data_IF_176961357770
#
_entry.id   IF_176961357770
#
_cell.length_a   1.000
_cell.length_b   1.000
_cell.length_c   1.000
_cell.angle_alpha   90.00
_cell.angle_beta   90.00
_cell.angle_gamma   90.00
#
_symmetry.space_group_name_H-M   'P 1'
#
loop_
_entity.id
_entity.type
_entity.pdbx_description
1 polymer ?
#
# COMPACT_ATOMS: atom_id res chain seq x y z
N UNK A 1 0.33 11.34 -1.74
CA UNK A 1 0.72 10.98 -0.50
C UNK A 1 1.32 9.98 -0.08
N UNK A 2 0.78 8.84 -0.39
CA UNK A 2 1.43 7.23 0.01
C UNK A 2 2.54 7.35 -1.30
N UNK A 3 2.65 7.57 -2.50
CA UNK A 3 2.99 6.89 -3.06
C UNK A 3 4.99 7.34 -3.23
N UNK A 4 5.30 8.08 -1.58
CA UNK A 4 6.70 8.51 -1.30
C UNK A 4 6.84 7.20 -0.75
N UNK A 5 6.25 6.71 -0.48
CA UNK A 5 6.75 5.00 0.89
C UNK A 5 7.70 4.10 -0.66
N UNK A 6 8.77 3.39 -0.59
CA UNK A 6 9.18 2.39 -1.22
C UNK A 6 8.50 0.84 -1.15
N UNK A 7 7.49 0.68 -0.68
CA UNK A 7 6.99 -0.55 -0.89
C UNK A 7 5.69 0.20 -2.00
N UNK A 8 4.79 1.01 -1.32
CA UNK A 8 3.89 1.41 -2.04
C UNK A 8 4.52 1.88 -3.57
N UNK A 9 5.34 2.94 -3.60
CA UNK A 9 6.13 2.80 -5.46
C UNK A 9 6.14 1.61 -5.89
N UNK A 10 6.91 0.40 -5.11
CA UNK A 10 7.25 -0.94 -5.87
C UNK A 10 5.60 -1.40 -6.10
N UNK A 11 4.55 -1.18 -5.38
CA UNK A 11 2.79 -1.80 -6.00
C UNK A 11 2.90 -1.30 -7.59
N UNK A 12 3.01 0.31 -7.32
CA UNK A 12 3.09 1.39 -8.74
C UNK A 12 3.85 0.77 -9.48
N UNK A 13 5.27 0.16 -9.50
CA UNK A 13 6.02 -0.43 -10.46
C UNK A 13 5.55 -1.72 -10.76
N UNK A 14 5.43 -2.85 -10.51
CA UNK A 14 4.58 -3.80 -10.28
C UNK A 14 3.46 -3.46 -11.38
N UNK A 15 2.65 -3.04 -10.87
CA UNK A 15 1.55 -2.77 -11.82
C UNK A 15 1.77 -1.88 -13.26
N UNK A 16 2.87 -1.24 -13.33
CA UNK A 16 3.49 -1.08 -14.74
C UNK A 16 4.03 -1.38 -15.52
N UNK A 17 5.13 -2.66 -14.49
CA UNK A 17 5.31 -4.29 -15.22
C UNK A 17 4.85 -4.69 -15.99
N UNK A 18 3.53 -5.48 -15.51
CA UNK A 18 2.87 -6.44 -15.62
C UNK A 18 1.77 -5.87 -16.52
N UNK A 19 1.94 -4.30 -17.09
CA UNK A 19 1.19 -4.01 -18.33
C UNK A 19 -0.41 -3.52 -17.61
N UNK A 20 -0.54 -3.02 -16.73
CA UNK A 20 -1.64 -1.79 -16.20
C UNK A 20 -1.43 -0.19 -16.42
N UNK A 21 -2.34 0.82 -16.51
CA UNK A 21 -2.64 1.49 -16.14
C UNK A 21 -2.83 2.43 -15.45
N UNK A 22 -1.92 2.94 -14.47
CA UNK A 22 -2.23 3.58 -13.41
C UNK A 22 -2.58 4.70 -13.36
N UNK A 23 -4.10 5.05 -12.64
CA UNK A 23 -4.42 6.32 -12.81
C UNK A 23 -4.54 6.89 -11.60
N UNK A 24 -4.97 8.31 -11.15
CA UNK A 24 -5.36 8.85 -10.25
C UNK A 24 -7.27 9.10 -10.00
N UNK A 25 -7.63 8.70 -8.75
CA UNK A 25 -8.73 9.34 -8.53
C UNK A 25 -9.24 10.04 -7.75
N UNK A 26 -8.25 10.21 -6.77
CA UNK A 26 -8.19 11.42 -5.49
C UNK A 26 -8.72 12.73 -6.44
N UNK A 27 -9.35 13.66 -5.44
CA UNK A 27 -9.63 15.16 -5.06
C UNK A 27 -8.35 15.78 -5.26
N UNK A 28 -8.22 17.01 -6.65
CA UNK A 28 -7.09 17.77 -6.89
C UNK A 28 -7.64 19.08 -6.29
N UNK A 29 -9.28 19.30 -5.69
CA UNK A 29 -9.12 20.51 -4.76
C UNK A 29 -8.68 20.52 -3.90
N UNK A 30 -7.62 21.32 -3.23
CA UNK A 30 -6.83 21.84 -1.69
C UNK A 30 -7.68 22.21 -1.26
N UNK A 31 -6.95 21.42 0.35
CA UNK A 31 -7.68 21.68 1.14
C UNK A 31 -7.63 23.11 2.06
N UNK A 32 -7.36 24.30 0.90
CA UNK A 32 -7.12 25.42 1.39
C UNK A 32 -8.48 26.33 1.14
N UNK A 33 -9.63 25.53 0.69
CA UNK A 33 -10.91 25.88 0.49
C UNK A 33 -11.77 25.01 1.55
N UNK A 34 -11.00 24.60 2.52
CA UNK A 34 -11.55 24.00 3.99
C UNK A 34 -12.37 24.55 4.83
N UNK A 35 -12.54 25.87 4.20
CA UNK A 35 -14.03 26.62 5.14
C UNK A 35 -15.36 25.96 4.34
N UNK A 36 -14.87 25.13 3.13
CA UNK A 36 -16.56 24.25 2.43
C UNK A 36 -15.63 22.96 2.09
N UNK A 37 -15.10 22.22 2.59
CA UNK A 37 -15.55 21.08 3.15
C UNK A 37 -15.44 20.93 4.62
N UNK A 38 -15.78 21.37 4.83
CA UNK A 38 -17.34 21.19 6.26
C UNK A 38 -17.61 20.25 5.54
N UNK A 39 -17.91 18.78 6.41
CA UNK A 39 -19.33 17.93 6.11
C UNK A 39 -20.25 19.22 5.78
N UNK A 40 -21.27 18.98 4.72
CA UNK A 40 -21.86 19.91 4.79
C UNK A 40 -23.07 19.28 5.52
N UNK A 41 -24.07 21.03 6.13
CA UNK A 41 -25.26 20.36 7.45
C UNK A 41 -25.91 19.13 6.90
N UNK A 42 -25.23 18.63 5.94
CA UNK A 42 -25.78 17.07 5.27
C UNK A 42 -25.27 15.98 5.93
N UNK A 43 -24.38 15.73 5.80
CA UNK A 43 -23.35 14.94 6.47
C UNK A 43 -22.55 13.95 5.47
N UNK A 44 -22.38 14.70 4.21
CA UNK A 44 -22.32 14.54 3.09
C UNK A 44 -20.54 14.60 2.66
N UNK A 45 -19.65 14.07 2.32
CA UNK A 45 -18.09 13.67 2.41
C UNK A 45 -17.99 13.70 0.52
N UNK A 46 -17.53 15.33 0.46
CA UNK A 46 -17.21 15.63 -0.82
C UNK A 46 -16.19 15.09 -1.65
N UNK A 47 -15.24 14.07 -0.95
CA UNK A 47 -13.92 13.70 -1.38
C UNK A 47 -14.53 12.26 -1.81
N UNK A 48 -15.16 11.53 -1.46
CA UNK A 48 -16.07 10.47 -1.98
C UNK A 48 -16.70 10.35 -3.38
N UNK A 49 -17.38 11.18 -3.69
CA UNK A 49 -18.04 11.79 -4.65
C UNK A 49 -17.09 11.93 -5.68
N UNK A 50 -16.28 12.79 -5.14
CA UNK A 50 -15.04 13.25 -6.67
C UNK A 50 -14.29 12.12 -7.10
N UNK A 51 -13.77 11.18 -6.15
CA UNK A 51 -13.15 9.88 -6.20
C UNK A 51 -13.96 8.79 -7.33
N UNK A 52 -15.42 8.99 -6.76
CA UNK A 52 -16.32 7.82 -7.52
C UNK A 52 -16.90 8.56 -9.10
N UNK A 53 -17.02 10.22 -9.31
CA UNK A 53 -16.77 10.68 -10.57
C UNK A 53 -15.78 10.73 -11.35
N UNK A 54 -14.68 10.62 -10.86
CA UNK A 54 -13.18 10.36 -11.95
C UNK A 54 -13.16 8.90 -11.96
N UNK A 55 -13.41 7.89 -11.33
CA UNK A 55 -13.77 6.39 -11.79
C UNK A 55 -14.84 6.63 -12.45
N UNK A 56 -15.87 7.00 -12.40
CA UNK A 56 -16.99 6.90 -13.48
C UNK A 56 -16.31 7.67 -15.22
N UNK A 57 -15.42 8.69 -15.10
CA UNK A 57 -14.98 9.37 -16.59
C UNK A 57 -14.43 8.21 -16.76
N UNK A 58 -13.56 7.06 -16.30
CA UNK A 58 -12.82 6.36 -16.85
C UNK A 58 -13.82 5.90 -17.86
N UNK A 59 -14.97 4.64 -16.97
CA UNK A 59 -15.81 3.55 -17.57
C UNK A 59 -17.13 4.98 -18.60
N UNK A 60 -16.79 6.32 -18.53
CA UNK A 60 -17.65 6.88 -19.76
C UNK A 60 -17.26 6.47 -20.69
N UNK A 61 -15.54 6.51 -20.93
CA UNK A 61 -14.57 6.47 -22.13
C UNK A 61 -14.60 5.02 -22.50
N UNK A 62 -14.26 4.14 -21.42
CA UNK A 62 -14.67 2.49 -22.18
C UNK A 62 -14.88 1.92 -20.89
N UNK A 63 -16.49 1.70 -21.10
CA UNK A 63 -17.40 1.05 -20.28
C UNK A 63 -16.61 -0.43 -20.36
N UNK A 64 -15.84 -0.97 -21.10
CA UNK A 64 -15.14 -2.45 -20.78
C UNK A 64 -13.82 -2.29 -19.95
N UNK A 65 -14.02 -0.96 -19.39
CA UNK A 65 -12.76 -1.08 -18.73
C UNK A 65 -12.69 -2.00 -17.42
N UNK A 66 -11.95 -3.02 -17.34
CA UNK A 66 -11.54 -3.85 -16.04
C UNK A 66 -10.52 -2.39 -15.39
N UNK A 67 -11.16 -2.62 -13.91
CA UNK A 67 -10.97 -1.29 -12.92
C UNK A 67 -10.35 -1.74 -11.74
N UNK A 68 -8.99 -1.99 -11.15
CA UNK A 68 -9.05 -2.68 -9.82
C UNK A 68 -8.30 -0.93 -9.12
N UNK A 69 -8.89 -0.77 -7.79
CA UNK A 69 -9.04 0.52 -6.67
C UNK A 69 -8.51 0.02 -6.02
N UNK A 70 -6.94 0.46 -5.22
CA UNK A 70 -6.77 0.20 -3.97
C UNK A 70 -6.26 1.85 -3.18
N UNK A 71 -7.70 1.79 -1.94
CA UNK A 71 -7.81 3.05 -1.41
C UNK A 71 -7.64 2.91 0.15
N UNK A 72 -7.59 3.75 0.72
CA UNK A 72 -7.37 3.50 2.15
C UNK A 72 -9.08 2.62 3.02
N UNK A 73 -8.93 3.31 4.55
CA UNK A 73 -9.69 2.42 5.22
C UNK A 73 -11.35 3.35 4.88
N UNK A 74 -12.49 2.08 4.86
CA UNK A 74 -13.48 2.31 4.87
C UNK A 74 -14.41 2.87 3.31
N UNK A 75 -13.68 3.62 2.61
CA UNK A 75 -13.77 4.27 1.27
C UNK A 75 -14.52 2.64 0.35
N UNK A 76 -14.50 1.73 0.83
CA UNK A 76 -15.17 0.46 0.40
C UNK A 76 -16.25 0.13 0.47
N UNK A 77 -16.70 0.97 1.63
CA UNK A 77 -18.26 0.74 2.34
C UNK A 77 -19.35 0.33 1.21
N UNK A 78 -19.61 -0.30 1.15
CA UNK A 78 -21.07 -0.14 0.13
C UNK A 78 -22.18 0.30 0.59
N UNK A 79 -22.77 0.55 1.95
CA UNK A 79 -23.78 0.52 2.52
C UNK A 79 -23.96 2.30 2.76
N UNK A 80 -24.55 2.75 3.56
CA UNK A 80 -24.94 4.15 4.35
C UNK A 80 -23.86 3.86 5.39
N UNK A 81 -22.87 5.10 5.08
CA UNK A 81 -22.08 4.79 6.70
C UNK A 81 -22.36 5.88 7.87
N UNK A 82 -22.69 5.71 8.85
CA UNK A 82 -23.25 6.86 9.87
C UNK A 82 -21.96 7.97 9.93
N UNK A 83 -23.09 9.04 9.73
CA UNK A 83 -22.10 10.44 9.80
C UNK A 83 -21.31 10.78 8.78
N UNK A 84 -21.50 9.70 7.95
CA UNK A 84 -20.72 10.42 6.31
C UNK A 84 -21.57 10.03 5.09
N UNK A 85 -22.95 9.28 5.16
CA UNK A 85 -23.65 8.93 4.05
C UNK A 85 -23.05 8.25 3.55
N UNK A 86 -22.86 8.12 1.59
CA UNK A 86 -22.42 7.03 1.15
C UNK A 86 -20.58 7.16 1.48
N UNK A 87 -19.70 5.98 1.68
CA UNK A 87 -18.31 5.98 1.02
C UNK A 87 -18.26 5.92 -0.60
N UNK A 88 -16.63 5.73 -1.17
CA UNK A 88 -17.23 5.92 -2.56
C UNK A 88 -17.01 4.48 -2.88
N UNK A 89 -17.38 3.41 -2.13
CA UNK A 89 -18.26 2.07 -3.25
C UNK A 89 -19.68 2.30 -3.12
N UNK A 90 -19.88 2.73 -2.17
CA UNK A 90 -21.48 3.62 -2.78
C UNK A 90 -21.63 4.33 -3.37
N UNK A 91 -20.84 5.49 -3.72
CA UNK A 91 -20.78 6.30 -4.33
C UNK A 91 -20.74 5.97 -6.21
N UNK A 92 -19.68 5.00 -5.93
CA UNK A 92 -19.65 4.21 -7.33
C UNK A 92 -21.08 3.59 -8.08
N UNK A 93 -21.78 2.93 -7.07
CA UNK A 93 -22.87 2.30 -7.37
C UNK A 93 -23.79 3.03 -7.73
N UNK A 94 -24.41 4.59 -6.93
CA UNK A 94 -24.99 5.21 -6.93
C UNK A 94 -24.82 6.08 -8.66
N UNK A 95 -23.20 5.98 -8.85
CA UNK A 95 -23.45 7.06 -10.12
C UNK A 95 -23.18 5.76 -11.38
N UNK A 96 -22.93 4.78 -11.96
CA UNK A 96 -22.69 4.29 -12.25
C UNK A 96 -23.24 2.80 -12.64
N UNK A 97 -24.37 2.36 -11.40
CA UNK A 97 -25.17 1.61 -11.45
C UNK A 97 -24.33 -0.44 -11.18
N UNK A 98 -22.46 -0.22 -11.31
CA UNK A 98 -21.83 -1.02 -11.03
C UNK A 98 -21.88 -1.20 -9.75
N UNK A 99 -22.08 -2.77 -9.41
CA UNK A 99 -21.87 -2.95 -7.67
C UNK A 99 -20.05 -3.31 -7.80
N UNK A 100 -19.09 -2.73 -7.27
CA UNK A 100 -18.11 -3.18 -7.23
C UNK A 100 -17.54 -4.14 -6.46
N UNK A 101 -16.53 -5.43 -6.87
CA UNK A 101 -16.29 -6.21 -5.72
C UNK A 101 -15.66 -5.97 -4.93
N UNK A 102 -16.16 -5.20 -3.35
CA UNK A 102 -15.24 -5.21 -2.34
C UNK A 102 -14.36 -6.20 -1.26
N UNK A 103 -13.10 -6.29 -1.24
CA UNK A 103 -12.17 -6.76 -0.11
C UNK A 103 -11.53 -5.77 0.75
N UNK A 104 -11.93 -6.82 2.04
CA UNK A 104 -11.32 -6.00 3.04
C UNK A 104 -10.26 -6.37 3.59
N UNK A 105 -9.41 -5.62 3.67
CA UNK A 105 -8.02 -5.99 4.31
C UNK A 105 -7.43 -5.72 5.66
N UNK A 106 -7.92 -4.92 6.49
CA UNK A 106 -7.90 -4.30 7.43
C UNK A 106 -8.18 -5.56 8.79
N UNK A 107 -9.63 -5.70 8.92
CA UNK A 107 -10.53 -6.42 10.04
C UNK A 107 -9.71 -7.70 10.33
N UNK A 108 -8.97 -8.62 9.33
CA UNK A 108 -8.21 -10.06 9.53
C UNK A 108 -6.85 -9.09 9.67
N UNK A 109 -6.10 -8.84 10.05
CA UNK A 109 -5.01 -8.16 10.17
C UNK A 109 -4.20 -8.74 11.75
N UNK A 110 -3.14 -8.64 11.99
CA UNK A 110 -1.98 -8.59 13.11
C UNK A 110 -2.33 -7.22 13.49
N UNK A 111 -2.32 -7.02 14.69
CA UNK A 111 -2.36 -5.28 15.54
C UNK A 111 -1.09 -5.41 16.26
N UNK A 112 -0.94 -4.29 17.03
CA UNK A 112 0.45 -4.04 18.11
C UNK A 112 0.39 -4.66 19.11
N UNK A 113 -0.82 -5.40 19.40
CA UNK A 113 -1.01 -6.18 20.52
C UNK A 113 -2.34 -6.99 20.18
N UNK A 114 -2.70 -8.52 21.42
CA UNK A 114 -3.50 -9.54 21.21
C UNK A 114 -4.69 -8.56 21.41
N UNK A 115 -4.83 -7.64 22.40
CA UNK A 115 -6.01 -6.71 23.23
C UNK A 115 -6.84 -6.59 22.36
N UNK A 116 -6.33 -5.60 21.07
CA UNK A 116 -7.04 -4.86 19.85
C UNK A 116 -7.19 -5.70 18.99
N UNK A 117 -6.74 -7.09 18.85
CA UNK A 117 -7.15 -8.03 17.53
C UNK A 117 -8.39 -8.22 17.42
N UNK A 118 -9.02 -8.34 16.14
CA UNK A 118 -10.11 -9.02 15.97
C UNK A 118 -10.78 -10.53 16.80
N UNK A 119 -11.33 -11.09 17.06
CA UNK A 119 -11.72 -12.30 18.15
C UNK A 119 -11.76 -13.66 17.23
N UNK A 120 -12.40 -13.47 15.52
CA UNK A 120 -12.32 -14.21 15.16
C UNK A 120 -10.70 -14.06 14.26
N UNK A 121 -9.82 -13.46 13.88
CA UNK A 121 -8.60 -13.52 13.50
C UNK A 121 -8.02 -14.03 14.94
N UNK A 122 -8.06 -14.05 15.99
CA UNK A 122 -7.65 -14.51 17.10
C UNK A 122 -7.57 -16.34 17.02
N UNK A 123 -8.56 -16.68 16.58
CA UNK A 123 -9.00 -18.36 16.39
C UNK A 123 -8.42 -19.08 15.02
N UNK A 124 -7.78 -18.25 14.07
CA UNK A 124 -7.30 -18.28 12.77
C UNK A 124 -5.90 -18.65 13.10
N UNK A 125 -4.88 -19.47 12.71
CA UNK A 125 -3.72 -19.66 12.43
C UNK A 125 -3.18 -20.45 11.13
N UNK A 126 -3.44 -19.87 10.03
CA UNK A 126 -2.83 -19.53 8.52
C UNK A 126 -1.45 -19.17 8.05
N UNK A 127 -0.79 -19.94 7.75
CA UNK A 127 0.67 -19.23 7.01
C UNK A 127 0.55 -18.75 5.87
N UNK A 128 -0.48 -18.34 5.33
CA UNK A 128 -1.11 -18.11 3.93
C UNK A 128 -2.01 -17.04 3.41
N UNK A 129 -2.57 -16.61 2.73
CA UNK A 129 -3.38 -15.29 2.47
C UNK A 129 -4.67 -16.24 2.31
N UNK A 130 -5.96 -16.05 2.85
CA UNK A 130 -7.09 -16.85 2.29
C UNK A 130 -8.16 -15.98 3.09
N UNK A 131 -8.82 -16.24 1.56
CA UNK A 131 -10.93 -15.99 1.88
C UNK A 131 -11.61 -17.17 2.53
N UNK A 132 -12.51 -16.93 3.46
CA UNK A 132 -13.14 -17.83 4.03
C UNK A 132 -14.71 -18.26 3.48
N UNK A 133 -14.95 -19.55 3.24
CA UNK A 133 -16.37 -19.47 2.35
C UNK A 133 -17.35 -20.57 2.97
N UNK A 134 -18.47 -20.37 3.22
CA UNK A 134 -19.39 -21.69 3.84
C UNK A 134 -19.58 -22.47 3.56
N UNK A 135 -20.89 -23.03 4.01
CA UNK A 135 -20.82 -24.78 2.97
C UNK A 135 -22.01 -24.61 2.39
N UNK A 136 -22.41 -22.97 2.17
CA UNK A 136 -23.35 -22.96 1.24
C UNK A 136 -22.62 -22.27 0.00
N UNK A 137 -21.77 -22.19 0.02
CA UNK A 137 -20.78 -20.84 -1.14
C UNK A 137 -20.81 -19.60 -1.09
N UNK A 138 -21.03 -18.58 0.53
CA UNK A 138 -21.42 -17.81 0.70
C UNK A 138 -19.89 -17.13 1.31
N UNK A 139 -19.09 -16.26 0.73
CA UNK A 139 -17.77 -15.52 1.48
C UNK A 139 -18.29 -14.61 2.44
N UNK A 140 -17.29 -14.85 3.65
CA UNK A 140 -17.33 -14.78 4.80
C UNK A 140 -16.68 -13.22 5.00
N UNK A 141 -17.77 -12.21 5.08
CA UNK A 141 -17.50 -10.87 5.33
C UNK A 141 -17.87 -9.98 6.69
N UNK A 142 -17.79 -10.96 7.49
CA UNK A 142 -18.45 -10.82 9.30
C UNK A 142 -19.22 -10.91 9.85
N UNK A 143 -19.52 -11.02 11.16
CA UNK A 143 -21.17 -11.19 11.92
C UNK A 143 -22.48 -10.82 10.96
N UNK A 144 -23.00 -11.65 11.44
CA UNK A 144 -24.37 -11.45 10.56
C UNK A 144 -24.90 -9.64 11.05
N UNK A 145 -25.78 -9.09 10.01
CA UNK A 145 -26.09 -7.74 10.05
C UNK A 145 -25.12 -6.68 9.57
N UNK A 146 -23.78 -6.96 9.34
CA UNK A 146 -22.72 -6.32 9.33
C UNK A 146 -22.29 -6.52 8.04
N UNK A 147 -22.94 -6.06 6.46
CA UNK A 147 -22.99 -6.39 4.65
C UNK A 147 -22.34 -5.00 4.36
N UNK A 148 -21.06 -4.56 4.80
CA UNK A 148 -20.54 -3.22 4.73
C UNK A 148 -19.50 -4.00 3.32
N UNK A 149 -19.17 -4.97 3.39
CA UNK A 149 -18.12 -5.57 2.51
C UNK A 149 -18.57 -6.59 1.57
N UNK A 150 -18.12 -7.40 0.29
CA UNK A 150 -18.46 -8.28 -0.16
C UNK A 150 -17.12 -9.63 0.72
N UNK A 151 -16.14 -9.32 0.88
CA UNK A 151 -15.49 -10.47 1.61
C UNK A 151 -14.13 -9.46 2.71
N UNK A 152 -13.98 -10.74 3.38
CA UNK A 152 -12.22 -10.13 4.13
C UNK A 152 -11.25 -11.01 4.36
N UNK A 153 -10.55 -10.35 3.75
CA UNK A 153 -8.77 -11.34 3.46
C UNK A 153 -8.36 -11.33 4.79
N UNK A 154 -7.88 -12.68 5.41
CA UNK A 154 -7.13 -13.29 5.85
C UNK A 154 -5.83 -12.95 5.78
N UNK A 155 -4.79 -12.31 6.57
CA UNK A 155 -3.13 -11.99 6.62
C UNK A 155 -3.00 -13.42 7.92
N UNK A 156 -1.84 -13.69 6.99
CA UNK A 156 -0.85 -14.30 7.74
C UNK A 156 -0.35 -13.81 8.72
N UNK A 157 0.18 -14.18 10.13
CA UNK A 157 0.87 -13.40 10.91
C UNK A 157 2.17 -13.38 10.32
N UNK A 158 2.86 -12.17 10.83
CA UNK A 158 4.00 -11.71 10.75
C UNK A 158 4.96 -12.41 11.51
N UNK A 159 5.65 -12.96 10.25
CA UNK A 159 7.27 -13.61 10.89
C UNK A 159 8.95 -12.40 10.78
N UNK A 160 9.71 -13.41 11.50
CA UNK A 160 10.84 -11.91 11.28
C UNK A 160 11.94 -12.66 10.08
N UNK A 161 12.50 -12.06 9.49
CA UNK A 161 13.35 -12.47 8.92
C UNK A 161 14.34 -11.46 8.44
N UNK A 162 15.74 -12.01 8.85
CA UNK A 162 16.52 -10.67 8.46
C UNK A 162 16.20 -9.16 8.68
N UNK A 163 15.69 -9.16 10.21
CA UNK A 163 15.66 -7.99 11.28
C UNK A 163 14.31 -7.50 10.49
N UNK A 164 13.13 -7.88 9.83
CA UNK A 164 12.43 -7.18 8.92
C UNK A 164 10.84 -8.08 8.72
N UNK A 165 9.86 -7.55 9.08
CA UNK A 165 8.80 -8.43 8.84
C UNK A 165 9.13 -9.03 7.38
N UNK A 166 8.60 -10.41 6.88
CA UNK A 166 8.82 -11.38 6.21
C UNK A 166 8.16 -11.29 4.86
N UNK A 167 7.03 -10.85 4.92
CA UNK A 167 6.55 -10.09 4.00
C UNK A 167 6.80 -8.84 2.77
N UNK A 168 8.12 -8.15 3.43
CA UNK A 168 8.89 -7.16 2.46
C UNK A 168 9.72 -8.10 1.71
N UNK A 169 9.97 -9.09 1.77
CA UNK A 169 11.26 -10.41 1.25
C UNK A 169 9.83 -11.49 0.23
N UNK A 170 8.98 -10.63 0.39
CA UNK A 170 7.75 -11.80 -0.86
C UNK A 170 8.44 -10.85 -2.26
N UNK A 171 7.26 -11.59 -3.24
CA UNK A 171 7.70 -10.99 -4.66
C UNK A 171 8.62 -10.89 -4.98
N UNK A 172 9.51 -12.18 -4.87
CA UNK A 172 10.72 -12.75 -5.83
C UNK A 172 12.03 -11.06 -5.06
N UNK A 173 11.41 -10.92 -3.80
CA UNK A 173 12.75 -10.12 -3.04
C UNK A 173 13.33 -10.99 -2.63
N UNK A 174 14.69 -10.28 -2.21
CA UNK A 174 15.60 -11.52 -1.28
C UNK A 174 16.55 -10.86 -0.40
N UNK A 175 16.51 -11.05 0.92
CA UNK A 175 17.80 -10.25 1.79
C UNK A 175 18.99 -10.06 0.84
N UNK A 176 19.37 -8.94 0.93
CA UNK A 176 20.55 -8.51 0.70
C UNK A 176 21.72 -7.54 1.66
N UNK A 177 22.42 -7.80 2.17
CA UNK A 177 23.13 -7.20 3.82
C UNK A 177 24.49 -6.35 2.65
N UNK A 178 24.86 -5.90 2.93
CA UNK A 178 25.79 -4.15 2.63
C UNK A 178 26.38 -3.91 3.97
N UNK A 179 26.24 -4.77 5.79
CA UNK A 179 27.66 -4.23 6.47
C UNK A 179 28.85 -4.11 6.68
N UNK A 180 29.37 -5.12 5.16
CA UNK A 180 31.15 -5.29 5.22
C UNK A 180 31.46 -4.75 4.05
N UNK A 181 30.60 -3.92 3.26
CA UNK A 181 30.61 -2.90 2.37
C UNK A 181 30.84 -1.40 2.92
N UNK A 182 30.28 -0.98 3.90
CA UNK A 182 30.30 0.66 4.97
C UNK A 182 31.38 0.92 5.25
N UNK A 183 32.01 2.31 4.80
CA UNK A 183 33.34 2.71 5.30
C UNK A 183 32.48 3.61 6.17
N UNK A 184 31.50 4.36 6.28
CA UNK A 184 31.15 5.68 6.52
C UNK A 184 30.60 5.09 8.22
N UNK A 185 29.93 5.97 8.70
CA UNK A 185 29.56 6.09 10.66
C UNK A 185 28.52 5.59 10.54
N UNK A 186 28.57 4.68 12.13
CA UNK A 186 27.07 4.27 12.47
C UNK A 186 26.52 5.41 13.21
N UNK A 187 24.84 5.63 13.70
CA UNK A 187 24.00 4.94 12.47
C UNK A 187 24.05 5.38 11.01
N UNK A 188 23.30 5.00 10.09
CA UNK A 188 23.43 5.23 8.92
C UNK A 188 22.48 4.31 8.05
N UNK A 189 21.62 5.88 7.10
CA UNK A 189 20.74 5.05 6.42
C UNK A 189 21.16 4.27 4.85
N UNK A 190 20.54 3.37 4.57
CA UNK A 190 20.91 2.89 3.74
C UNK A 190 19.85 2.62 2.51
N UNK A 191 20.10 3.23 1.58
CA UNK A 191 19.10 3.55 0.43
C UNK A 191 19.32 2.85 -0.96
N UNK A 192 18.45 1.96 -1.20
CA UNK A 192 18.52 1.46 -2.73
C UNK A 192 17.57 1.89 -3.59
N UNK A 193 18.35 2.42 -4.90
CA UNK A 193 17.93 2.91 -5.89
C UNK A 193 17.77 1.59 -7.29
N UNK A 194 17.04 1.88 -8.39
CA UNK A 194 17.25 0.99 -9.12
C UNK A 194 17.96 1.89 -10.23
N UNK A 195 19.33 1.45 -10.83
CA UNK A 195 19.97 2.31 -11.72
C UNK A 195 19.19 2.63 -12.81
N UNK A 196 18.64 2.54 -13.48
CA UNK A 196 17.70 2.61 -14.77
C UNK A 196 16.71 3.80 -14.36
N UNK A 197 16.13 4.24 -13.05
CA UNK A 197 15.48 5.69 -12.96
C UNK A 197 16.44 6.55 -12.37
N UNK A 198 17.73 6.06 -11.86
CA UNK A 198 18.61 7.41 -11.64
C UNK A 198 19.06 8.04 -13.09
N UNK A 199 19.78 6.86 -13.74
CA UNK A 199 20.51 7.24 -14.85
C UNK A 199 19.15 8.42 -16.43
N UNK A 200 17.94 8.24 -16.02
CA UNK A 200 17.22 8.92 -16.33
C UNK A 200 16.52 10.34 -16.03
N UNK A 201 17.15 10.81 -14.86
CA UNK A 201 16.94 12.04 -14.08
C UNK A 201 18.26 12.38 -14.15
N UNK A 202 18.85 12.98 -15.08
CA UNK A 202 19.78 13.88 -15.31
C UNK A 202 20.16 15.23 -14.82
N UNK A 203 19.27 15.77 -13.82
CA UNK A 203 18.70 17.25 -12.61
C UNK A 203 18.17 16.54 -12.16
N UNK A 204 17.88 16.26 -11.34
CA UNK A 204 17.20 15.80 -9.67
C UNK A 204 17.04 14.76 -8.99
N UNK A 205 18.07 13.88 -8.59
CA UNK A 205 18.01 12.76 -7.63
C UNK A 205 16.92 12.78 -6.50
N UNK A 206 16.72 14.21 -5.70
CA UNK A 206 15.86 14.28 -5.12
C UNK A 206 14.35 13.31 -5.73
N UNK A 207 13.99 13.29 -6.80
CA UNK A 207 12.69 12.78 -7.46
C UNK A 207 12.46 11.34 -7.53
N UNK A 208 13.67 10.52 -6.96
CA UNK A 208 13.41 8.95 -7.65
C UNK A 208 13.05 8.28 -6.10
N UNK A 209 11.95 7.84 -6.03
CA UNK A 209 12.05 6.87 -4.82
C UNK A 209 12.72 5.83 -4.69
N UNK A 210 13.00 5.52 -3.57
CA UNK A 210 14.28 3.85 -3.38
C UNK A 210 13.69 2.62 -3.55
N UNK A 211 14.26 2.00 -4.08
CA UNK A 211 13.28 0.72 -4.11
C UNK A 211 13.24 -0.02 -2.56
N UNK A 212 13.83 0.25 -1.69
CA UNK A 212 13.19 -0.26 -0.27
C UNK A 212 14.92 0.32 0.35
N UNK A 213 14.47 1.37 1.62
CA UNK A 213 15.11 1.49 3.00
C UNK A 213 15.03 0.98 4.32
N UNK A 214 16.21 0.94 4.94
CA UNK A 214 16.92 0.62 6.05
C UNK A 214 17.60 1.53 6.64
N UNK A 215 17.55 1.28 8.29
CA UNK A 215 18.19 2.02 9.16
C UNK A 215 19.75 0.95 9.83
N UNK A 216 20.54 1.00 9.54
CA UNK A 216 21.36 0.31 10.52
C UNK A 216 22.20 1.21 11.36
N UNK A 217 22.03 0.68 13.17
CA UNK A 217 22.38 1.33 13.91
C UNK A 217 23.87 0.77 14.53
N UNK A 218 24.75 -0.21 13.69
CA UNK A 218 25.79 -0.69 13.86
C UNK A 218 25.72 -1.36 12.66
N UNK A 219 27.38 -1.41 12.93
CA UNK A 219 28.24 -3.01 11.66
C UNK A 219 27.68 -4.52 12.18
N UNK A 220 27.09 -5.11 13.36
CA UNK A 220 26.44 -6.33 13.61
C UNK A 220 24.94 -6.24 13.30
N UNK A 221 24.30 -5.13 12.79
CA UNK A 221 23.29 -5.27 12.98
C UNK A 221 22.51 -6.20 11.86
N UNK A 222 22.13 -7.05 11.74
CA UNK A 222 21.36 -8.23 10.91
C UNK A 222 20.21 -7.85 10.21
N UNK A 223 20.63 -6.08 9.70
CA UNK A 223 19.12 -6.20 8.84
C UNK A 223 19.41 -5.92 7.38
N UNK A 224 18.38 -6.35 6.16
CA UNK A 224 18.63 -6.76 5.14
C UNK A 224 17.74 -5.52 4.15
N UNK A 225 18.25 -5.13 3.18
CA UNK A 225 17.83 -4.80 2.17
C UNK A 225 16.58 -5.79 1.38
N UNK A 226 16.02 -5.31 1.13
CA UNK A 226 14.58 -6.16 0.25
C UNK A 226 14.67 -5.81 -1.15
N UNK A 227 15.50 -6.87 -2.08
CA UNK A 227 15.97 -6.36 -3.42
C UNK A 227 15.75 -7.60 -4.16
N UNK A 228 14.79 -7.59 -5.41
CA UNK A 228 14.75 -8.37 -6.65
C UNK A 228 15.87 -8.37 -7.16
N UNK A 229 16.42 -9.26 -8.43
CA UNK A 229 17.56 -9.41 -9.38
C UNK A 229 17.04 -7.81 -10.18
N UNK A 230 18.49 -7.23 -9.62
CA UNK A 230 18.58 -6.24 -10.91
C UNK A 230 19.99 -5.10 -10.79
N UNK A 231 20.25 -4.23 -11.43
CA UNK A 231 20.94 -3.15 -11.09
C UNK A 231 20.86 -2.29 -10.07
N UNK A 232 21.39 -1.84 -8.78
CA UNK A 232 21.09 -1.16 -8.09
C UNK A 232 22.50 -0.36 -7.64
N UNK A 233 21.69 1.26 -7.05
CA UNK A 233 23.11 2.25 -6.73
C UNK A 233 22.45 2.21 -4.98
N UNK A 234 23.26 1.91 -4.23
CA UNK A 234 23.20 2.10 -3.07
C UNK A 234 23.90 3.11 -2.76
N UNK A 235 22.88 4.45 -2.05
CA UNK A 235 23.06 5.43 -1.24
C UNK A 235 23.48 5.01 0.59
N UNK A 236 24.41 4.92 1.26
CA UNK A 236 24.70 5.03 2.62
C UNK A 236 25.17 6.36 2.89
N UNK A 237 24.63 7.07 4.24
CA UNK A 237 24.31 8.63 4.80
C UNK A 237 24.28 8.19 6.17
N UNK A 238 25.55 8.65 6.99
CA UNK A 238 25.41 8.59 8.20
C UNK A 238 24.94 9.64 9.08
N UNK A 239 24.90 9.94 10.38
CA UNK A 239 24.24 11.14 11.02
C UNK A 239 24.98 12.29 10.89
N UNK A 240 26.09 12.37 10.07
CA UNK A 240 27.38 13.16 10.24
C UNK A 240 27.45 14.42 8.46
N UNK A 241 26.39 13.64 8.16
CA UNK A 241 25.92 13.88 6.17
C UNK A 241 27.23 13.46 5.75
N UNK A 242 27.94 12.51 6.23
CA UNK A 242 28.83 11.75 5.24
C UNK A 242 28.10 10.75 4.57
N UNK A 243 28.75 10.69 2.93
CA UNK A 243 28.26 9.25 1.88
C UNK A 243 29.10 8.73 1.47
N UNK A 244 27.99 7.31 1.14
CA UNK A 244 29.01 6.32 0.50
C UNK A 244 28.19 5.80 -0.54
N UNK A 245 28.48 5.61 -1.87
CA UNK A 245 27.95 4.79 -3.08
C UNK A 245 28.47 3.18 -3.24
N UNK A 246 27.21 2.27 -3.05
CA UNK A 246 27.56 1.04 -3.55
C UNK A 246 26.98 0.87 -4.88
N UNK A 247 27.63 0.45 -5.78
CA UNK A 247 27.03 -0.14 -6.82
C UNK A 247 26.84 -1.87 -6.84
N UNK A 248 25.92 -1.89 -7.15
CA UNK A 248 25.48 -3.77 -6.81
C UNK A 248 24.57 -4.55 -8.36
N UNK A 249 24.92 -5.26 -8.24
CA UNK A 249 24.35 -6.20 -9.23
C UNK A 249 23.70 -7.41 -8.21
N UNK A 250 22.66 -7.58 -8.13
CA UNK A 250 21.61 -8.76 -7.46
C UNK A 250 20.90 -9.95 -8.31
#
# INVERSE_FOLDING_TARGET
YYTKDPLYSNLIRTALEIGFTVFPYETTKTLQDSTSIKLEASGINMREIEQAKNIKKILDKDPLAKILIHCGYDHIVETNYPGWGKAMAGRIIEYTGINPFTIDQVKFTELSSLEYENPFFKKINLNYFAFFIDSAGNLFNGPEGLKQYDVRLYHPRTKWKSGRPNWVFENNRAPYFVNDKITVGYPCLVLAYLSNEIKNQKNNPQNVIPFDIIELKSKNDLIALSLKKGNYKIIVQDIKGNTQILETIK
#
